data_IF_074288981360
#
_entry.id   IF_074288981360
#
_cell.length_a   1.000
_cell.length_b   1.000
_cell.length_c   1.000
_cell.angle_alpha   90.00
_cell.angle_beta   90.00
_cell.angle_gamma   90.00
#
_symmetry.space_group_name_H-M   'P 1'
#
loop_
_entity.id
_entity.type
_entity.pdbx_description
1 polymer ?
#
# COMPACT_ATOMS: atom_id res chain seq x y z
N UNK A 1 -5.44 9.31 6.16
CA UNK A 1 -6.14 8.45 6.02
C UNK A 1 -5.72 7.71 5.04
N UNK A 2 -6.07 6.44 5.13
CA UNK A 2 -6.19 5.54 4.04
C UNK A 2 -6.89 5.08 4.08
N UNK A 3 -7.49 4.84 2.76
CA UNK A 3 -8.97 4.40 2.55
C UNK A 3 -8.44 2.68 2.01
N UNK A 4 -10.24 2.15 1.98
CA UNK A 4 -9.73 0.54 1.86
C UNK A 4 -11.60 -0.13 0.96
N UNK A 5 -11.04 -0.71 0.85
CA UNK A 5 -12.31 -1.36 0.51
C UNK A 5 -12.10 -2.81 0.74
N UNK A 6 -13.26 -3.90 1.15
CA UNK A 6 -13.56 -5.35 1.10
C UNK A 6 -14.43 -5.69 0.02
N UNK A 7 -13.70 -6.73 -0.72
CA UNK A 7 -14.69 -8.14 -1.60
C UNK A 7 -14.60 -8.94 -0.98
N UNK A 8 -15.76 -9.58 -0.33
CA UNK A 8 -15.56 -11.13 -0.35
C UNK A 8 -16.14 -12.22 -1.26
N UNK A 9 -15.82 -13.01 -1.72
CA UNK A 9 -16.21 -14.47 -1.86
C UNK A 9 -16.23 -15.37 -1.28
N UNK A 10 -16.96 -16.79 -1.54
CA UNK A 10 -16.95 -18.23 -0.66
C UNK A 10 -15.83 -18.56 -0.30
N UNK A 11 -14.27 -18.18 -0.84
CA UNK A 11 -13.30 -18.63 -0.57
C UNK A 11 -12.45 -17.58 -0.49
N UNK A 12 -12.72 -16.23 -0.83
CA UNK A 12 -11.27 -15.16 -0.39
C UNK A 12 -11.89 -14.14 -0.09
N UNK A 13 -11.03 -13.35 0.53
CA UNK A 13 -11.17 -11.78 0.59
C UNK A 13 -10.51 -11.28 0.12
N UNK A 14 -11.06 -9.36 -1.10
CA UNK A 14 -10.16 -8.86 -1.77
C UNK A 14 -10.29 -8.37 -1.13
N UNK A 15 -8.85 -7.52 -0.30
CA UNK A 15 -8.91 -6.52 0.98
C UNK A 15 -8.14 -5.19 -0.28
N UNK A 16 -8.84 -3.91 -0.25
CA UNK A 16 -7.59 -2.73 -0.97
C UNK A 16 -7.92 -2.12 0.03
N UNK A 17 -6.33 -1.59 -0.33
CA UNK A 17 -6.07 -0.42 1.09
C UNK A 17 -5.31 1.11 -0.44
N UNK A 18 -5.99 2.20 -0.39
CA UNK A 18 -5.41 3.51 -1.33
C UNK A 18 -5.03 4.23 -0.63
N UNK A 19 -3.81 4.79 -1.02
CA UNK A 19 -2.84 6.07 -0.42
C UNK A 19 -3.33 7.14 -1.36
N UNK A 20 -3.56 8.40 -0.57
CA UNK A 20 -3.89 9.54 -1.29
C UNK A 20 -2.93 10.56 -1.20
N UNK A 21 -2.08 10.94 -2.23
CA UNK A 21 -1.47 12.06 -2.06
C UNK A 21 -1.97 13.43 -3.13
N UNK A 22 -2.09 14.12 -1.91
CA UNK A 22 -2.86 15.65 -3.18
C UNK A 22 -2.01 15.70 -4.20
N UNK A 23 -0.71 15.35 -4.05
CA UNK A 23 -0.19 15.97 -5.69
C UNK A 23 1.21 15.23 -5.69
N UNK A 24 1.83 15.03 -6.75
CA UNK A 24 2.48 14.11 -7.07
C UNK A 24 3.25 15.53 -8.00
N UNK A 25 4.73 15.64 -7.45
CA UNK A 25 5.88 16.09 -7.97
C UNK A 25 6.89 15.85 -8.59
N UNK A 26 6.83 15.01 -9.46
CA UNK A 26 7.80 14.36 -10.52
C UNK A 26 8.70 15.37 -10.90
N UNK A 27 9.93 14.97 -10.88
CA UNK A 27 11.38 15.69 -11.68
C UNK A 27 10.55 16.74 -12.83
N UNK A 28 9.83 16.22 -13.72
CA UNK A 28 9.35 17.08 -14.85
C UNK A 28 7.76 17.40 -15.17
N UNK A 29 7.61 18.83 -15.65
CA UNK A 29 6.12 18.92 -15.18
C UNK A 29 5.09 18.55 -16.24
N UNK A 30 5.36 17.07 -16.78
CA UNK A 30 4.68 16.41 -17.61
C UNK A 30 4.47 14.99 -16.41
N UNK A 31 4.95 14.88 -15.71
CA UNK A 31 4.69 14.25 -14.42
C UNK A 31 3.94 14.40 -12.94
N UNK A 32 3.79 16.48 -13.33
CA UNK A 32 3.04 16.58 -12.21
C UNK A 32 1.80 16.89 -12.46
N UNK A 33 0.61 16.17 -11.07
CA UNK A 33 -0.91 16.36 -10.98
C UNK A 33 -1.12 16.30 -9.51
N UNK A 34 -1.90 16.87 -9.64
CA UNK A 34 -2.44 16.85 -8.27
C UNK A 34 -3.42 15.76 -8.38
N UNK A 35 -3.84 14.86 -6.71
CA UNK A 35 -5.04 13.87 -6.50
C UNK A 35 -4.11 12.53 -7.26
N UNK A 36 -2.97 11.97 -6.70
CA UNK A 36 -2.30 10.95 -7.31
C UNK A 36 -3.04 9.68 -6.07
N UNK A 37 -3.01 8.97 -6.82
CA UNK A 37 -4.02 7.80 -5.97
C UNK A 37 -2.98 6.34 -6.11
N UNK A 38 -2.83 6.22 -5.10
CA UNK A 38 -1.85 4.40 -5.52
C UNK A 38 -2.64 3.43 -4.36
N UNK A 39 -2.29 2.39 -4.69
CA UNK A 39 -2.93 1.24 -4.11
C UNK A 39 -2.10 -0.13 -3.89
N UNK A 40 -2.58 -0.55 -2.88
CA UNK A 40 -2.26 -2.69 -2.59
C UNK A 40 -3.57 -3.26 -2.51
N UNK A 41 -3.69 -4.32 -2.97
CA UNK A 41 -4.53 -5.08 -3.17
C UNK A 41 -4.37 -6.49 -2.13
N UNK A 42 -4.46 -6.65 -1.45
CA UNK A 42 -4.77 -7.92 -0.34
C UNK A 42 -5.56 -9.55 -0.60
N UNK A 43 -4.67 -10.66 -1.25
CA UNK A 43 -6.29 -11.55 -1.45
C UNK A 43 -5.76 -12.47 -0.20
N UNK A 44 -6.53 -12.78 0.43
CA UNK A 44 -6.43 -13.49 1.88
C UNK A 44 -7.68 -14.82 1.48
N UNK A 45 -6.86 -16.19 1.98
CA UNK A 45 -8.35 -17.40 1.37
C UNK A 45 -8.71 -17.94 2.57
N UNK A 46 -9.79 -18.13 2.95
CA UNK A 46 -10.46 -18.37 3.78
C UNK A 46 -10.35 -19.70 3.74
N UNK A 47 -9.45 -19.80 5.24
CA UNK A 47 -9.11 -21.59 5.55
C UNK A 47 -9.54 -22.01 6.90
N UNK A 48 -10.94 -21.37 7.54
CA UNK A 48 -11.16 -21.57 8.72
C UNK A 48 -11.12 -20.97 9.68
N UNK A 49 -10.02 -20.27 10.40
CA UNK A 49 -9.45 -19.13 10.75
C UNK A 49 -10.55 -17.82 10.62
N UNK A 50 -10.20 -17.25 11.95
CA UNK A 50 -10.94 -15.98 11.91
C UNK A 50 -10.34 -14.74 10.95
N UNK A 51 -9.41 -15.11 10.33
CA UNK A 51 -8.55 -14.11 9.55
C UNK A 51 -7.97 -14.18 7.96
N UNK A 52 -8.27 -16.12 8.31
CA UNK A 52 -8.03 -16.73 7.10
C UNK A 52 -6.35 -16.48 6.63
N UNK A 53 -5.83 -17.17 5.56
CA UNK A 53 -4.27 -17.29 4.75
C UNK A 53 -3.88 -15.95 4.11
N UNK A 54 -3.03 -15.35 3.80
CA UNK A 54 -2.53 -14.76 3.10
C UNK A 54 -1.97 -15.54 1.94
N UNK A 55 -2.65 -14.60 0.84
CA UNK A 55 -2.18 -15.88 -0.68
C UNK A 55 -0.84 -14.83 -1.65
N UNK A 56 -1.34 -13.60 -1.54
CA UNK A 56 -0.88 -12.09 -2.86
C UNK A 56 -1.29 -11.62 -2.41
N UNK A 57 0.11 -10.49 -2.32
CA UNK A 57 -0.10 -9.22 -2.48
C UNK A 57 0.22 -8.47 -3.65
N UNK A 58 -0.67 -7.23 -4.24
CA UNK A 58 -0.21 -6.67 -5.49
C UNK A 58 -0.46 -5.04 -5.47
N UNK A 59 0.64 -4.41 -5.89
CA UNK A 59 0.80 -3.25 -5.45
C UNK A 59 0.71 -2.33 -6.87
N UNK A 60 0.13 -1.16 -6.52
CA UNK A 60 0.09 -0.36 -8.00
C UNK A 60 1.29 0.98 -7.57
N UNK A 61 2.28 1.20 -8.99
CA UNK A 61 2.75 1.94 -8.99
C UNK A 61 2.68 3.00 -10.32
N UNK A 62 2.18 3.97 -10.21
CA UNK A 62 2.45 4.79 -12.15
C UNK A 62 1.07 3.60 -12.67
N UNK A 63 1.28 3.22 -13.73
CA UNK A 63 0.57 2.47 -14.29
C UNK A 63 1.35 0.64 -14.58
N UNK A 64 1.75 0.21 -13.65
CA UNK A 64 2.64 -0.86 -13.63
C UNK A 64 1.87 -1.44 -11.73
N UNK A 65 1.81 -2.74 -12.06
CA UNK A 65 1.39 -3.96 -11.31
C UNK A 65 2.31 -4.64 -11.15
N UNK A 66 3.00 -4.85 -9.16
CA UNK A 66 3.52 -5.73 -8.98
C UNK A 66 3.06 -6.36 -7.94
N UNK A 67 3.25 -8.16 -8.15
CA UNK A 67 2.72 -9.34 -7.60
C UNK A 67 3.57 -9.96 -6.88
N UNK A 68 3.57 -9.86 -4.84
CA UNK A 68 4.55 -10.20 -4.32
C UNK A 68 3.46 -11.52 -3.57
N UNK A 69 4.40 -12.75 -3.47
CA UNK A 69 3.88 -14.03 -2.94
C UNK A 69 4.91 -14.79 -2.21
N UNK A 70 4.25 -15.27 -0.85
CA UNK A 70 5.62 -15.53 -0.06
C UNK A 70 5.36 -17.49 -0.13
N UNK A 71 4.18 -17.55 -0.75
CA UNK A 71 3.93 -18.68 -1.48
C UNK A 71 4.56 -19.42 -2.58
N UNK A 72 5.92 -19.62 -2.83
CA UNK A 72 6.22 -20.42 -4.04
C UNK A 72 5.78 -20.90 -4.96
N UNK A 73 4.60 -21.96 -4.64
CA UNK A 73 3.58 -22.62 -5.52
C UNK A 73 2.94 -21.29 -6.42
N UNK A 74 2.66 -20.52 -6.07
CA UNK A 74 1.70 -19.37 -6.59
C UNK A 74 2.89 -19.03 -7.68
N UNK A 75 2.33 -19.18 -8.93
CA UNK A 75 3.37 -19.28 -10.19
C UNK A 75 1.97 -18.55 -11.22
N UNK A 76 2.22 -17.27 -11.75
CA UNK A 76 1.51 -16.94 -12.66
C UNK A 76 2.04 -16.95 -14.10
N UNK A 77 1.37 -17.91 -15.31
CA UNK A 77 2.00 -18.29 -16.38
C UNK A 77 2.39 -17.10 -16.95
N UNK A 78 1.75 -16.21 -17.04
CA UNK A 78 2.37 -14.53 -17.86
C UNK A 78 2.71 -13.89 -16.91
N UNK A 79 2.63 -13.45 -15.79
CA UNK A 79 3.56 -12.57 -14.75
C UNK A 79 3.75 -13.15 -13.85
N UNK A 80 5.04 -12.59 -13.90
CA UNK A 80 6.03 -13.34 -13.06
C UNK A 80 6.25 -12.65 -11.47
N UNK A 81 6.67 -13.33 -10.52
CA UNK A 81 6.37 -13.07 -8.98
C UNK A 81 7.24 -12.20 -8.71
N UNK A 82 7.59 -10.73 -8.17
CA UNK A 82 8.46 -9.77 -8.32
C UNK A 82 9.10 -9.80 -6.63
N UNK A 83 8.32 -10.52 -6.23
CA UNK A 83 9.38 -10.73 -4.52
C UNK A 83 8.42 -11.57 -3.49
N UNK A 84 8.76 -11.28 -2.64
CA UNK A 84 7.94 -12.00 -1.31
C UNK A 84 7.58 -10.63 -0.11
N UNK A 85 6.85 -10.84 0.49
CA UNK A 85 5.87 -9.87 1.60
C UNK A 85 6.46 -10.14 2.54
N UNK A 86 7.05 -8.77 3.56
CA UNK A 86 7.42 -8.67 4.86
C UNK A 86 6.26 -8.64 5.62
N UNK A 87 5.92 -8.96 6.82
CA UNK A 87 5.43 -9.01 7.64
C UNK A 87 5.92 -8.83 8.91
N UNK A 88 5.25 -7.44 10.14
CA UNK A 88 5.17 -6.90 10.90
C UNK A 88 4.37 -7.37 11.91
N UNK A 89 4.34 -7.84 12.43
CA UNK A 89 3.28 -8.60 13.78
C UNK A 89 2.23 -9.00 13.07
N UNK A 90 2.32 -9.96 12.57
CA UNK A 90 1.54 -10.24 10.76
C UNK A 90 0.53 -9.35 10.50
N UNK A 91 1.27 -8.54 9.82
CA UNK A 91 0.77 -7.21 8.76
C UNK A 91 1.83 -7.07 7.85
N UNK A 92 0.77 -7.31 6.65
CA UNK A 92 1.88 -7.15 5.68
C UNK A 92 2.57 -5.74 5.57
N UNK A 93 3.82 -5.47 5.26
CA UNK A 93 4.09 -4.23 5.11
C UNK A 93 4.67 -3.51 3.70
N UNK A 94 4.22 -2.31 3.39
CA UNK A 94 4.25 -1.79 2.25
C UNK A 94 5.45 -0.59 2.19
N UNK A 95 5.73 0.20 1.34
CA UNK A 95 6.25 1.78 1.51
C UNK A 95 5.82 2.25 0.17
N UNK A 96 5.66 3.24 0.32
CA UNK A 96 5.34 4.60 -0.53
C UNK A 96 6.55 5.08 -1.04
N UNK A 97 6.64 5.01 -2.33
CA UNK A 97 8.37 5.55 -2.18
C UNK A 97 7.91 6.88 -2.77
N UNK A 98 8.99 7.67 -2.09
CA UNK A 98 9.19 9.21 -2.42
C UNK A 98 9.02 9.62 -3.67
N UNK A 99 8.70 10.83 -3.81
CA UNK A 99 8.23 11.81 -4.85
C UNK A 99 9.58 12.31 -5.33
N UNK A 100 10.17 11.82 -6.70
CA UNK A 100 11.17 12.49 -7.18
C UNK A 100 12.19 12.49 -7.32
N UNK A 101 13.05 10.92 -7.24
CA UNK A 101 14.64 10.74 -7.07
C UNK A 101 14.71 9.63 -8.32
N UNK A 102 14.80 9.80 -9.27
CA UNK A 102 15.16 8.61 -10.10
C UNK A 102 14.54 8.59 -11.48
N UNK A 103 14.30 7.60 -12.53
CA UNK A 103 13.78 7.57 -13.70
C UNK A 103 12.11 6.79 -13.28
N UNK A 104 11.89 6.85 -11.66
CA UNK A 104 10.69 6.43 -11.60
C UNK A 104 9.93 7.50 -10.77
N UNK A 105 9.57 8.71 -11.24
CA UNK A 105 8.97 9.80 -10.64
C UNK A 105 7.98 9.84 -10.19
N UNK A 106 7.56 9.88 -8.88
CA UNK A 106 5.77 9.98 -8.84
C UNK A 106 5.96 9.18 -7.12
N UNK A 107 4.74 9.05 -6.37
CA UNK A 107 4.35 8.19 -5.24
C UNK A 107 4.13 6.80 -6.07
N UNK A 108 4.81 5.88 -5.77
CA UNK A 108 3.93 4.48 -6.08
C UNK A 108 4.24 3.84 -4.95
N UNK A 109 3.22 2.41 -4.46
CA UNK A 109 3.63 1.86 -3.91
C UNK A 109 4.49 0.21 -3.99
N UNK A 110 4.67 -0.28 -2.94
CA UNK A 110 5.42 -1.40 -3.48
C UNK A 110 5.39 -2.33 -2.31
N UNK A 111 6.01 -3.67 -2.11
CA UNK A 111 6.15 -4.23 -1.08
C UNK A 111 7.43 -3.39 -0.55
N UNK A 112 7.51 -3.86 0.88
CA UNK A 112 8.61 -3.28 2.02
C UNK A 112 9.72 -4.55 1.94
N UNK A 113 10.99 -4.08 1.63
CA UNK A 113 11.88 -5.23 1.21
C UNK A 113 13.09 -5.02 2.77
N UNK A 114 12.61 -4.27 4.12
CA UNK A 114 13.52 -4.01 5.31
C UNK A 114 14.17 -3.36 5.05
N UNK A 115 14.87 -2.56 4.10
CA UNK A 115 15.49 -1.33 3.85
C UNK A 115 14.85 0.26 4.35
N UNK A 116 15.54 0.84 6.03
CA UNK A 116 15.00 1.69 6.06
C UNK A 116 15.15 3.03 5.17
N UNK A 117 16.16 3.30 3.74
CA UNK A 117 15.88 4.10 3.23
C UNK A 117 15.01 4.04 1.78
N UNK A 118 14.27 3.12 2.08
CA UNK A 118 12.54 2.86 1.49
C UNK A 118 11.38 3.89 1.91
N UNK A 119 10.90 4.00 1.19
CA UNK A 119 9.75 5.10 1.66
C UNK A 119 9.97 6.85 1.78
N UNK A 120 9.26 7.37 1.64
CA UNK A 120 8.80 9.04 2.02
C UNK A 120 9.58 9.51 3.55
N UNK A 121 10.90 9.78 3.96
CA UNK A 121 11.59 10.19 4.55
C UNK A 121 11.59 9.39 6.00
N UNK A 122 10.87 7.64 5.90
CA UNK A 122 11.52 6.81 6.82
C UNK A 122 10.70 6.89 7.67
N UNK A 123 9.63 7.35 7.65
CA UNK A 123 8.36 7.85 8.00
C UNK A 123 7.28 6.08 8.30
N UNK A 124 7.32 5.75 9.45
CA UNK A 124 6.51 4.17 9.28
C UNK A 124 4.93 4.59 10.09
N UNK A 125 3.74 4.43 9.52
CA UNK A 125 2.97 4.42 9.84
C UNK A 125 2.11 3.07 9.98
N UNK A 126 1.67 3.15 11.56
CA UNK A 126 0.84 1.57 12.30
C UNK A 126 -0.49 2.12 12.60
N UNK A 127 -1.26 1.53 12.07
CA UNK A 127 -2.70 1.14 12.58
C UNK A 127 -2.82 1.02 13.76
N UNK A 128 -3.18 2.03 15.05
CA UNK A 128 -3.45 1.62 16.57
C UNK A 128 -4.66 1.74 16.79
N UNK A 129 -5.94 1.65 15.62
CA UNK A 129 -7.29 2.21 16.18
C UNK A 129 -7.78 3.68 16.55
N UNK A 130 -6.53 4.35 16.07
CA UNK A 130 -6.30 5.67 16.54
C UNK A 130 -6.88 6.84 14.94
N UNK A 131 -6.78 8.04 15.67
CA UNK A 131 -6.07 9.19 14.41
C UNK A 131 -5.19 9.61 14.12
N UNK A 132 -5.03 9.66 12.43
CA UNK A 132 -3.63 9.52 12.20
C UNK A 132 -3.35 10.71 12.48
N UNK A 133 -2.02 11.59 12.89
CA UNK A 133 -1.41 12.74 12.48
C UNK A 133 -0.03 12.69 11.73
N UNK A 134 -0.61 13.45 10.85
CA UNK A 134 -0.05 13.63 9.17
C UNK A 134 1.35 14.71 10.29
N UNK A 135 2.68 14.34 9.52
CA UNK A 135 3.65 15.17 10.40
C UNK A 135 4.02 16.60 9.55
N UNK A 136 3.74 17.45 9.75
CA UNK A 136 3.59 18.22 9.29
C UNK A 136 5.36 18.91 8.80
N UNK A 137 6.17 18.18 9.56
CA UNK A 137 7.91 18.49 8.67
C UNK A 137 8.95 17.23 9.23
N UNK A 138 8.36 15.83 8.32
CA UNK A 138 9.50 14.70 8.79
C UNK A 138 10.58 14.73 8.28
N UNK A 139 11.69 15.91 8.03
CA UNK A 139 12.22 16.32 7.27
C UNK A 139 13.68 15.29 8.17
N UNK A 140 13.79 14.15 8.04
CA UNK A 140 15.46 13.95 8.72
C UNK A 140 15.33 13.10 9.98
N UNK A 141 14.04 12.56 10.43
CA UNK A 141 14.06 11.52 11.48
C UNK A 141 13.00 10.59 11.32
N UNK A 142 14.09 9.06 11.22
CA UNK A 142 13.51 8.15 10.86
C UNK A 142 12.71 7.14 11.53
N UNK A 143 12.31 7.65 12.63
CA UNK A 143 11.81 7.19 14.31
C UNK A 143 10.85 7.29 14.55
N UNK A 144 9.91 8.08 13.76
CA UNK A 144 8.45 8.51 13.99
C UNK A 144 7.41 7.17 13.59
N UNK A 145 6.80 6.70 14.19
CA UNK A 145 5.72 5.66 14.06
C UNK A 145 4.59 6.53 14.11
N UNK A 146 3.52 6.79 13.36
CA UNK A 146 2.34 7.65 13.29
C UNK A 146 1.39 6.24 13.01
N UNK A 147 -0.14 6.56 13.78
CA UNK A 147 -1.12 6.21 14.13
C UNK A 147 -1.97 6.77 12.16
N UNK A 148 -2.84 6.12 12.01
CA UNK A 148 -3.74 6.60 10.71
C UNK A 148 -4.91 6.02 10.55
N UNK A 149 -5.78 6.97 10.06
CA UNK A 149 -7.07 6.75 10.08
C UNK A 149 -7.47 5.69 8.81
N UNK A 150 -8.25 4.79 8.51
CA UNK A 150 -8.83 3.82 8.04
C UNK A 150 -10.48 4.56 7.39
N UNK A 151 -10.67 4.47 6.66
CA UNK A 151 -12.04 4.93 5.87
C UNK A 151 -12.10 4.28 4.97
N UNK A 152 -13.54 3.27 4.93
CA UNK A 152 -14.26 2.72 4.01
C UNK A 152 -14.56 3.51 2.60
N UNK A 153 -14.32 2.89 1.59
CA UNK A 153 -14.85 3.49 0.25
C UNK A 153 -15.67 3.32 0.03
N UNK A 154 -16.95 2.68 0.82
CA UNK A 154 -18.24 2.39 0.50
C UNK A 154 -18.78 3.98 1.41
N UNK A 155 -18.39 4.37 2.67
CA UNK A 155 -18.96 5.34 3.48
C UNK A 155 -18.68 6.46 2.30
N UNK A 156 -17.08 6.72 1.70
CA UNK A 156 -16.62 7.55 1.38
C UNK A 156 -17.65 8.08 -0.46
N UNK A 157 -17.65 6.80 -0.89
CA UNK A 157 -18.69 7.60 -2.31
C UNK A 157 -20.34 7.73 -2.07
N UNK A 158 -19.96 7.39 -0.52
CA UNK A 158 -21.44 8.27 0.11
C UNK A 158 -22.43 6.71 -0.41
N UNK A 159 -23.73 6.74 0.34
CA UNK A 159 -24.91 6.34 -0.31
C UNK A 159 -25.46 6.49 -1.70
N UNK A 160 -24.30 6.56 -2.92
CA UNK A 160 -24.92 7.15 -3.66
C UNK A 160 -24.67 5.97 -4.92
N UNK A 161 -25.31 4.45 -4.46
CA UNK A 161 -25.10 3.74 -5.52
C UNK A 161 -26.53 2.77 -4.91
#
# INVERSE_FOLDING_TARGET
AVYYSVQETETHYFINYFFFHPRDDGPISAEKHENDFEGALFVIKKDGTPYGSFVLMETQAHNHFYQYSNDSSIIDRSDDIDGAVIFDNGHPCVYISPNGIGTNAGHGVRAYDGSAAQGDDGIIYRYTDGLSMVPENASGNYEYVYDYELISMDVFLGAAL
#
